data_IF_152466972567
#
_entry.id   IF_152466972567
#
_cell.length_a   1.000
_cell.length_b   1.000
_cell.length_c   1.000
_cell.angle_alpha   90.00
_cell.angle_beta   90.00
_cell.angle_gamma   90.00
#
_symmetry.space_group_name_H-M   'P 1'
#
loop_
_entity.id
_entity.type
_entity.pdbx_description
1 polymer ?
#
# COMPACT_ATOMS: atom_id res chain seq x y z
N UNK A 1 7.20 -45.26 8.76
CA UNK A 1 6.84 -43.92 8.97
C UNK A 1 7.48 -42.42 9.07
N UNK A 2 7.94 -42.49 8.24
CA UNK A 2 9.45 -41.55 8.01
C UNK A 2 9.53 -40.76 6.13
N UNK A 3 8.28 -41.06 5.57
CA UNK A 3 8.07 -40.67 3.99
C UNK A 3 7.55 -39.44 4.03
N UNK A 4 6.57 -38.54 4.64
CA UNK A 4 5.55 -38.02 4.43
C UNK A 4 5.99 -36.20 4.71
N UNK A 5 7.26 -36.51 5.63
CA UNK A 5 7.78 -35.18 5.96
C UNK A 5 8.61 -34.34 5.05
N UNK A 6 8.82 -35.30 3.65
CA UNK A 6 9.56 -34.86 2.58
C UNK A 6 8.77 -34.25 1.66
N UNK A 7 7.37 -33.89 1.47
CA UNK A 7 6.39 -33.55 0.49
C UNK A 7 6.28 -32.13 1.12
N UNK A 8 5.63 -32.65 3.19
CA UNK A 8 5.68 -31.28 3.74
C UNK A 8 6.72 -30.32 3.59
N UNK A 9 8.20 -30.78 3.85
CA UNK A 9 8.76 -29.61 3.66
C UNK A 9 8.97 -29.46 2.59
N UNK A 10 8.98 -29.75 1.36
CA UNK A 10 9.44 -29.24 -0.20
C UNK A 10 7.87 -27.97 -0.01
N UNK A 11 6.66 -28.74 0.10
CA UNK A 11 5.66 -27.50 0.27
C UNK A 11 5.71 -26.09 1.18
N UNK A 12 6.60 -26.28 2.13
CA UNK A 12 6.70 -25.68 3.22
C UNK A 12 8.27 -24.72 2.71
N UNK A 13 9.11 -24.84 1.40
CA UNK A 13 10.06 -24.58 1.12
C UNK A 13 9.49 -23.51 -0.43
N UNK A 14 8.79 -24.17 -0.89
CA UNK A 14 7.79 -23.52 -1.94
C UNK A 14 6.71 -22.03 -1.32
N UNK A 15 6.87 -21.60 -0.17
CA UNK A 15 6.05 -20.73 0.18
C UNK A 15 7.44 -19.47 -0.23
N UNK A 16 7.24 -19.06 -1.54
CA UNK A 16 7.72 -18.14 -2.14
C UNK A 16 8.00 -16.77 -1.22
N UNK A 17 8.89 -16.60 -0.96
CA UNK A 17 9.22 -15.42 0.40
C UNK A 17 9.26 -13.92 -0.80
N UNK A 18 7.80 -13.30 -0.61
CA UNK A 18 8.04 -11.92 -1.82
C UNK A 18 8.85 -10.67 -0.88
N UNK A 19 9.42 -10.34 -1.28
CA UNK A 19 10.14 -9.27 -1.22
C UNK A 19 9.39 -8.14 -0.57
N UNK A 20 8.38 -7.48 -1.35
CA UNK A 20 7.74 -6.31 -0.68
C UNK A 20 6.66 -6.14 -0.62
N UNK A 21 6.03 -6.41 0.59
CA UNK A 21 4.64 -6.66 1.43
C UNK A 21 3.64 -5.58 0.82
N UNK A 22 2.77 -5.47 -0.13
CA UNK A 22 2.03 -4.16 0.07
C UNK A 22 0.90 -5.23 0.61
N UNK A 23 0.09 -4.16 1.26
CA UNK A 23 -1.16 -4.54 2.05
C UNK A 23 -2.28 -3.32 2.13
N UNK A 24 -3.52 -3.55 1.55
CA UNK A 24 -4.56 -2.36 1.72
C UNK A 24 -5.64 -3.22 2.67
N UNK A 25 -5.88 -2.19 3.83
CA UNK A 25 -6.78 -2.74 4.43
C UNK A 25 -7.44 -1.85 4.60
N UNK A 26 -9.20 -2.40 4.85
CA UNK A 26 -10.02 -2.14 5.19
C UNK A 26 -11.00 -2.54 5.95
N UNK A 27 -11.28 -1.91 7.20
CA UNK A 27 -11.96 -2.30 7.90
C UNK A 27 -13.53 -1.57 8.78
N UNK A 28 -14.29 -2.03 7.65
CA UNK A 28 -15.80 -1.57 7.88
C UNK A 28 -16.37 -2.11 9.64
N UNK A 29 -16.86 -1.33 9.76
CA UNK A 29 -17.21 -1.08 11.39
C UNK A 29 -18.84 -0.81 11.69
N UNK A 30 -19.68 -1.27 12.47
CA UNK A 30 -21.13 -1.36 12.42
C UNK A 30 -21.93 -0.01 12.83
N UNK A 31 -21.07 0.99 12.85
CA UNK A 31 -21.59 1.94 13.25
C UNK A 31 -21.07 3.24 11.39
N UNK A 32 -20.92 2.74 10.85
CA UNK A 32 -20.53 2.42 9.12
C UNK A 32 -18.93 3.21 8.61
N UNK A 33 -18.52 3.56 9.71
CA UNK A 33 -17.26 4.12 9.47
C UNK A 33 -16.08 2.89 9.05
N UNK A 34 -14.69 3.51 8.18
CA UNK A 34 -13.95 2.46 7.91
C UNK A 34 -12.77 3.08 8.58
N UNK A 35 -11.78 1.94 8.51
CA UNK A 35 -10.14 2.26 8.84
C UNK A 35 -9.81 1.35 7.28
N UNK A 36 -9.17 2.81 6.79
CA UNK A 36 -8.18 2.18 6.05
C UNK A 36 -6.72 2.49 5.63
N UNK A 37 -6.11 1.14 5.75
CA UNK A 37 -4.39 1.71 5.84
C UNK A 37 -3.41 0.73 4.55
N UNK A 38 -2.82 1.41 4.20
CA UNK A 38 -1.69 0.81 2.88
C UNK A 38 -0.67 0.95 3.56
N UNK A 39 -0.29 -0.36 4.11
CA UNK A 39 1.12 -0.91 4.48
C UNK A 39 2.33 -1.35 3.51
N UNK A 40 2.98 -0.81 3.47
CA UNK A 40 4.13 -1.18 2.74
C UNK A 40 5.45 -1.76 3.69
N UNK A 41 5.58 -2.89 3.65
CA UNK A 41 7.08 -3.53 4.18
C UNK A 41 7.94 -3.61 3.00
N UNK A 42 9.13 -3.12 3.05
CA UNK A 42 10.12 -3.27 2.33
C UNK A 42 11.41 -4.12 2.99
N UNK A 43 11.16 -4.39 4.44
CA UNK A 43 12.71 -4.95 4.83
C UNK A 43 13.27 -6.16 4.21
N UNK A 44 12.47 -6.87 3.77
CA UNK A 44 13.07 -7.88 2.72
C UNK A 44 13.85 -7.46 1.38
N UNK A 45 13.60 -6.18 0.98
CA UNK A 45 13.86 -5.52 -0.26
C UNK A 45 15.17 -5.24 0.15
N UNK A 46 14.99 -4.29 1.58
CA UNK A 46 16.26 -3.98 2.31
C UNK A 46 17.63 -4.88 2.00
N UNK A 47 17.04 -6.07 2.98
CA UNK A 47 18.31 -6.76 3.05
C UNK A 47 18.20 -7.15 1.74
N UNK A 48 17.89 -7.81 0.79
CA UNK A 48 18.72 -7.86 -0.67
C UNK A 48 19.46 -7.03 -0.62
N UNK A 49 19.02 -5.48 -0.88
CA UNK A 49 20.30 -4.75 -1.16
C UNK A 49 21.02 -4.66 -0.62
N UNK A 50 20.89 -4.83 1.12
CA UNK A 50 22.22 -5.01 2.18
C UNK A 50 23.22 -6.03 1.82
N UNK A 51 22.91 -6.82 1.26
CA UNK A 51 23.64 -8.30 0.57
C UNK A 51 24.37 -7.79 -0.48
N UNK A 52 24.26 -6.97 -1.27
CA UNK A 52 24.35 -6.99 -2.48
C UNK A 52 25.56 -5.16 -2.77
N UNK A 53 25.27 -4.47 -1.11
CA UNK A 53 26.66 -3.63 -1.01
C UNK A 53 27.45 -3.59 -0.24
N UNK A 54 28.82 -3.10 -0.49
CA UNK A 54 29.67 -3.39 -0.11
C UNK A 54 29.63 -2.89 1.34
N UNK A 55 30.84 -3.81 2.02
CA UNK A 55 31.38 -2.87 3.48
C UNK A 55 31.26 -1.57 3.86
N UNK A 56 32.04 -0.61 2.97
CA UNK A 56 32.48 0.90 2.82
C UNK A 56 31.08 1.37 2.29
N UNK A 57 29.95 1.13 1.65
CA UNK A 57 29.25 1.56 1.77
C UNK A 57 27.89 1.65 2.99
N UNK A 58 27.73 0.53 3.59
CA UNK A 58 27.13 0.16 4.66
C UNK A 58 27.98 0.73 6.47
N UNK A 59 28.77 1.12 5.99
CA UNK A 59 29.56 2.09 7.16
C UNK A 59 29.45 3.69 6.91
N UNK A 60 28.22 3.93 6.04
CA UNK A 60 28.24 5.49 5.98
C UNK A 60 27.26 5.72 6.80
N UNK A 61 27.02 7.53 7.32
CA UNK A 61 25.86 7.62 8.16
C UNK A 61 24.55 7.25 7.63
N UNK A 62 24.14 7.71 6.59
CA UNK A 62 23.30 7.14 6.00
C UNK A 62 22.19 5.77 6.50
N UNK A 63 23.09 4.84 6.90
CA UNK A 63 22.95 3.43 7.06
C UNK A 63 22.93 3.45 8.37
N UNK A 64 22.99 4.01 9.35
CA UNK A 64 23.05 4.66 10.93
C UNK A 64 21.47 5.05 10.81
N UNK A 65 20.86 5.28 10.07
CA UNK A 65 19.58 5.75 10.06
C UNK A 65 18.45 5.08 10.66
N UNK A 66 18.17 5.37 11.96
CA UNK A 66 17.05 4.68 12.77
C UNK A 66 15.63 5.87 12.52
N UNK A 67 14.67 5.48 12.19
CA UNK A 67 13.92 6.48 12.82
C UNK A 67 12.17 5.40 13.38
N UNK A 68 11.75 6.37 14.04
CA UNK A 68 10.41 5.88 14.51
C UNK A 68 9.22 6.47 14.29
N UNK A 69 8.51 7.06 13.63
CA UNK A 69 7.95 8.88 13.61
C UNK A 69 6.74 8.48 12.95
N UNK A 70 5.91 9.15 13.65
CA UNK A 70 4.07 9.36 12.89
C UNK A 70 3.93 10.96 12.80
N UNK A 71 3.57 11.12 11.62
CA UNK A 71 2.87 12.12 11.14
C UNK A 71 1.38 12.74 10.31
N UNK A 72 0.86 13.40 11.29
CA UNK A 72 -0.34 13.68 10.79
C UNK A 72 -0.47 14.57 9.70
N UNK A 73 -1.23 14.08 8.53
CA UNK A 73 -1.11 15.10 7.23
C UNK A 73 -1.43 16.62 7.03
N UNK A 74 -2.33 16.56 8.16
CA UNK A 74 -2.46 18.41 8.10
C UNK A 74 -1.58 19.23 8.93
N UNK A 75 -0.68 18.59 9.97
CA UNK A 75 -0.05 18.82 10.53
C UNK A 75 1.55 18.97 9.74
N UNK A 76 1.46 18.26 8.44
CA UNK A 76 2.78 18.86 7.60
C UNK A 76 2.37 19.86 6.17
N UNK A 77 1.24 20.24 6.00
CA UNK A 77 1.20 21.07 5.59
C UNK A 77 1.40 22.79 5.92
N UNK A 78 2.24 23.38 5.11
CA UNK A 78 2.31 25.05 5.81
C UNK A 78 1.20 25.59 5.82
N UNK A 79 1.19 26.70 6.44
CA UNK A 79 -0.10 27.33 7.09
C UNK A 79 -0.39 28.16 5.69
N UNK A 80 0.18 28.88 4.83
CA UNK A 80 -0.04 29.46 3.70
C UNK A 80 -0.89 28.51 2.57
N UNK A 81 -0.40 26.80 2.33
CA UNK A 81 -1.26 25.86 1.90
C UNK A 81 -3.21 25.87 2.57
N UNK A 82 -3.16 25.32 4.10
CA UNK A 82 -3.79 25.14 4.41
C UNK A 82 -5.28 26.31 4.50
N UNK A 83 -4.68 27.64 4.29
CA UNK A 83 -5.81 28.53 4.19
C UNK A 83 -6.53 28.53 2.94
N UNK A 84 -6.40 28.04 2.08
CA UNK A 84 -6.72 27.66 0.71
C UNK A 84 -7.57 26.90 0.27
N UNK A 85 -7.50 25.36 1.48
CA UNK A 85 -8.10 24.06 1.56
C UNK A 85 -9.28 24.18 1.34
N UNK A 86 -9.98 23.09 0.70
CA UNK A 86 -11.38 23.08 1.07
C UNK A 86 -11.75 22.13 2.30
N UNK A 87 -13.08 22.56 3.11
CA UNK A 87 -13.27 22.25 3.85
C UNK A 87 -13.08 20.26 4.02
N UNK A 88 -13.66 19.73 2.98
CA UNK A 88 -13.57 18.12 2.89
C UNK A 88 -11.65 17.62 2.45
N UNK A 89 -11.08 18.64 2.29
CA UNK A 89 -9.64 18.13 2.20
C UNK A 89 -8.88 18.57 3.78
N UNK A 90 -9.03 19.74 4.23
CA UNK A 90 -9.17 19.70 5.65
C UNK A 90 -9.25 18.62 6.47
N UNK A 91 -10.60 18.52 6.53
CA UNK A 91 -10.97 16.93 7.39
C UNK A 91 -10.75 16.04 6.76
N UNK A 92 -9.90 15.48 5.88
CA UNK A 92 -9.53 13.84 5.10
C UNK A 92 -7.67 14.27 5.63
N UNK A 93 -6.94 15.41 5.53
CA UNK A 93 -5.77 15.77 5.95
C UNK A 93 -5.68 15.86 7.69
N UNK A 94 -6.52 15.89 8.46
CA UNK A 94 -7.11 15.89 9.72
C UNK A 94 -6.83 14.20 9.96
N UNK A 95 -8.01 13.32 9.48
CA UNK A 95 -7.93 11.94 9.93
C UNK A 95 -7.18 10.88 8.87
N UNK A 96 -5.48 11.21 8.45
CA UNK A 96 -5.03 10.90 7.75
C UNK A 96 -3.56 10.97 8.24
N UNK A 97 -3.01 10.30 8.66
CA UNK A 97 -1.90 9.54 9.22
C UNK A 97 -0.76 8.87 8.56
N UNK A 98 0.74 8.98 8.57
CA UNK A 98 1.51 8.57 8.00
C UNK A 98 2.65 8.22 9.43
N UNK A 99 2.66 6.80 9.13
CA UNK A 99 3.38 6.47 9.88
C UNK A 99 5.00 5.81 9.47
N UNK A 100 6.27 5.92 9.93
CA UNK A 100 7.46 5.42 9.32
C UNK A 100 7.93 4.86 10.15
N UNK A 101 8.65 3.50 10.28
CA UNK A 101 9.21 2.91 10.82
C UNK A 101 10.46 2.15 10.22
N UNK A 102 11.79 2.82 10.34
CA UNK A 102 12.98 2.48 9.69
C UNK A 102 13.95 2.34 10.43
N UNK A 103 14.48 1.02 10.03
CA UNK A 103 15.80 1.07 11.03
C UNK A 103 17.20 0.06 10.06
N UNK A 104 17.53 0.77 9.01
CA UNK A 104 18.78 0.10 8.36
C UNK A 104 20.03 -1.11 8.57
N UNK A 105 19.84 -0.50 9.89
CA UNK A 105 20.80 -1.96 10.75
C UNK A 105 20.15 -3.29 11.01
N UNK A 106 19.32 -2.99 11.46
CA UNK A 106 18.21 -4.05 11.70
C UNK A 106 17.49 -4.40 10.12
N UNK A 107 17.75 -3.95 9.24
CA UNK A 107 16.87 -4.09 8.00
C UNK A 107 15.45 -3.79 7.87
N UNK A 108 14.98 -3.15 8.59
CA UNK A 108 13.45 -3.00 8.91
C UNK A 108 13.00 -1.33 8.29
N UNK A 109 12.29 -1.90 7.47
CA UNK A 109 11.66 -0.69 6.87
C UNK A 109 10.24 -0.39 6.55
N UNK A 110 9.25 0.01 7.03
CA UNK A 110 7.65 -0.31 7.26
C UNK A 110 7.29 1.00 7.00
N UNK A 111 6.31 1.44 6.59
CA UNK A 111 5.48 2.74 5.99
C UNK A 111 3.85 2.84 5.92
N UNK A 112 3.19 2.90 6.82
CA UNK A 112 1.93 3.03 6.53
C UNK A 112 1.37 4.69 6.16
N UNK A 113 0.19 4.91 5.67
CA UNK A 113 -1.06 5.50 5.42
C UNK A 113 -2.14 4.99 6.32
N UNK A 114 -2.34 5.74 7.16
CA UNK A 114 -4.12 5.43 7.61
C UNK A 114 -4.63 6.08 7.67
N UNK A 115 -6.49 6.30 6.99
CA UNK A 115 -7.31 6.74 7.67
C UNK A 115 -8.31 6.50 8.01
N UNK A 116 -9.05 7.49 9.01
CA UNK A 116 -10.52 6.98 9.59
C UNK A 116 -11.69 7.63 8.28
N UNK A 117 -12.67 6.80 8.22
CA UNK A 117 -13.65 7.64 7.42
C UNK A 117 -15.00 6.98 8.30
N UNK A 118 -15.86 7.81 8.42
CA UNK A 118 -16.76 8.09 9.35
C UNK A 118 -18.11 7.79 8.69
N UNK A 119 -18.05 7.21 7.51
CA UNK A 119 -18.93 6.89 6.99
C UNK A 119 -18.80 6.36 5.43
N UNK A 120 -19.80 5.96 4.35
CA UNK A 120 -19.59 5.70 3.27
C UNK A 120 -19.07 6.55 2.45
N UNK A 121 -19.32 7.99 2.59
CA UNK A 121 -19.76 8.78 1.46
C UNK A 121 -18.15 9.53 1.54
N UNK A 122 -17.32 9.63 2.84
CA UNK A 122 -16.02 10.37 2.89
C UNK A 122 -15.00 9.27 3.08
N UNK A 123 -15.30 7.93 2.69
CA UNK A 123 -14.82 6.76 2.50
C UNK A 123 -14.18 6.68 1.03
N UNK A 124 -15.49 6.95 0.20
CA UNK A 124 -15.44 7.32 -1.55
C UNK A 124 -14.58 8.73 -2.04
N UNK A 125 -14.85 9.54 -0.62
CA UNK A 125 -13.93 10.70 -1.25
C UNK A 125 -12.71 10.79 -1.27
N UNK A 126 -12.19 9.88 0.21
CA UNK A 126 -10.85 9.66 0.62
C UNK A 126 -10.24 8.68 -0.47
N UNK A 127 -10.74 7.65 -1.09
CA UNK A 127 -10.29 6.92 -2.08
C UNK A 127 -9.93 7.65 -3.26
N UNK A 128 -10.98 8.67 -3.81
CA UNK A 128 -11.07 9.34 -5.18
C UNK A 128 -9.93 10.52 -4.92
N UNK A 129 -9.29 11.17 -3.51
CA UNK A 129 -8.31 11.94 -3.04
C UNK A 129 -7.19 11.95 -2.73
N UNK A 130 -7.16 10.45 -1.96
CA UNK A 130 -5.73 10.27 -1.38
C UNK A 130 -4.50 10.49 -1.83
N UNK A 131 -4.32 10.63 -3.46
CA UNK A 131 -3.01 10.82 -4.20
C UNK A 131 -2.53 12.42 -4.20
N UNK A 132 -4.10 13.37 -4.15
CA UNK A 132 -3.55 14.79 -4.25
C UNK A 132 -3.17 14.95 -3.07
N UNK A 133 -3.29 14.70 -2.03
CA UNK A 133 -2.64 14.80 -0.44
C UNK A 133 -1.43 14.34 -0.53
N UNK A 134 -1.51 13.43 -0.75
CA UNK A 134 0.03 12.82 -0.91
C UNK A 134 1.59 13.48 -1.98
N UNK A 135 0.33 14.30 -3.11
CA UNK A 135 1.21 14.98 -3.90
C UNK A 135 2.06 16.28 -3.34
N UNK A 136 0.60 16.94 -2.52
CA UNK A 136 0.23 18.44 -1.72
C UNK A 136 1.53 18.33 -0.51
N UNK A 137 1.34 17.21 0.19
CA UNK A 137 2.04 17.42 1.37
C UNK A 137 3.59 17.33 1.20
N UNK A 138 4.12 18.10 2.63
CA UNK A 138 5.79 17.48 2.43
C UNK A 138 6.27 16.15 2.72
N UNK A 139 5.19 15.17 2.60
CA UNK A 139 6.28 13.79 1.87
C UNK A 139 6.93 13.84 0.63
N UNK A 140 6.63 14.72 -0.11
CA UNK A 140 7.67 14.64 -1.09
C UNK A 140 8.97 15.29 -0.57
N UNK A 141 9.12 16.13 0.40
CA UNK A 141 10.67 16.48 0.90
C UNK A 141 11.10 15.64 1.86
N UNK A 142 10.35 14.83 2.80
CA UNK A 142 11.04 13.64 3.54
C UNK A 142 11.65 12.54 2.22
N UNK A 143 10.86 12.22 1.04
CA UNK A 143 11.83 11.61 -0.22
C UNK A 143 12.41 12.15 -1.10
N UNK A 144 12.28 13.55 -1.48
CA UNK A 144 13.51 14.62 -1.90
C UNK A 144 14.44 15.30 -1.66
N UNK A 145 14.94 14.25 -0.63
CA UNK A 145 16.49 14.98 -0.50
C UNK A 145 17.42 14.78 -2.21
N UNK A 146 17.33 16.05 -2.42
CA UNK A 146 18.01 16.45 -3.39
C UNK A 146 18.77 15.63 -3.85
N UNK A 147 18.56 14.79 -5.24
CA UNK A 147 19.64 14.40 -5.76
C UNK A 147 21.05 13.65 -5.31
N UNK A 148 20.81 12.90 -4.97
CA UNK A 148 22.15 11.50 -4.52
C UNK A 148 21.28 10.15 -5.07
N UNK A 149 21.93 9.56 -6.13
CA UNK A 149 21.91 8.23 -6.63
C UNK A 149 21.58 7.41 -5.30
N UNK A 150 20.37 7.11 -5.19
CA UNK A 150 20.16 5.79 -4.24
C UNK A 150 19.33 6.08 -3.05
N UNK A 151 18.23 7.42 -3.18
CA UNK A 151 16.90 7.61 -2.77
C UNK A 151 15.87 6.38 -3.19
N UNK A 152 15.26 5.74 -1.98
CA UNK A 152 14.29 4.86 -2.60
C UNK A 152 12.92 5.84 -2.59
N UNK A 153 12.33 5.92 -3.86
CA UNK A 153 11.20 7.56 -4.30
C UNK A 153 9.99 6.23 -3.87
N UNK A 154 9.82 6.55 -2.50
CA UNK A 154 8.45 5.77 -1.73
C UNK A 154 6.99 7.25 -2.53
N UNK A 155 7.12 7.54 -3.25
CA UNK A 155 5.86 8.75 -4.00
C UNK A 155 5.32 7.87 -5.06
N UNK A 156 5.83 7.03 -5.72
CA UNK A 156 5.33 6.16 -6.45
C UNK A 156 4.35 5.28 -5.77
N UNK A 157 4.45 4.87 -4.79
CA UNK A 157 3.60 3.86 -3.83
C UNK A 157 2.29 4.16 -3.37
N UNK A 158 2.56 5.56 -3.33
CA UNK A 158 1.58 6.48 -2.72
C UNK A 158 0.13 6.88 -3.81
N UNK A 159 0.82 7.39 -5.08
CA UNK A 159 -0.09 8.27 -5.90
C UNK A 159 -0.79 6.76 -6.51
N UNK A 160 -0.17 5.65 -6.44
CA UNK A 160 -1.14 4.39 -7.66
C UNK A 160 -2.26 4.24 -6.97
N UNK A 161 -3.33 5.24 -6.76
CA UNK A 161 -4.73 5.29 -6.52
C UNK A 161 -5.13 5.56 -7.24
N UNK A 162 -4.90 6.55 -8.23
CA UNK A 162 -6.33 7.60 -8.93
C UNK A 162 -6.52 6.35 -10.08
N UNK A 163 -5.95 5.28 -10.51
CA UNK A 163 -6.46 4.40 -11.43
C UNK A 163 -7.44 3.66 -11.41
N UNK A 164 -8.47 3.96 -10.31
CA UNK A 164 -9.35 3.06 -9.71
C UNK A 164 -10.53 3.77 -9.62
N UNK A 165 -11.44 3.29 -9.88
CA UNK A 165 -12.95 3.69 -10.11
C UNK A 165 -13.58 3.07 -9.18
N UNK A 166 -14.03 4.24 -7.95
CA UNK A 166 -14.20 3.83 -6.48
C UNK A 166 -15.96 3.97 -6.92
N UNK A 167 -16.94 2.94 -6.36
CA UNK A 167 -18.21 3.47 -5.56
C UNK A 167 -18.29 2.56 -4.00
N UNK A 168 -19.03 3.34 -3.00
CA UNK A 168 -18.45 3.21 -2.46
C UNK A 168 -20.02 3.48 -1.44
N UNK A 169 -20.90 2.24 -1.16
CA UNK A 169 -22.49 2.76 -0.03
C UNK A 169 -22.27 2.10 1.52
N UNK A 170 -22.96 1.91 1.87
CA UNK A 170 -23.61 1.58 3.31
C UNK A 170 -23.47 -0.30 2.95
N UNK A 171 -23.34 -0.96 2.43
CA UNK A 171 -23.67 -1.98 2.09
C UNK A 171 -22.91 -2.47 0.78
N UNK A 172 -22.27 -1.64 -0.21
CA UNK A 172 -21.15 -2.02 -0.98
C UNK A 172 -20.08 -1.09 -1.19
N UNK A 173 -19.01 -2.25 -1.39
CA UNK A 173 -17.68 -1.72 -2.10
C UNK A 173 -17.32 -2.20 -3.23
N UNK A 174 -17.23 -1.11 -4.02
CA UNK A 174 -16.32 -1.59 -5.91
C UNK A 174 -15.97 -0.69 -5.75
N UNK A 175 -14.46 -1.69 -6.74
CA UNK A 175 -13.32 -0.71 -6.97
C UNK A 175 -13.22 -1.55 -8.68
N UNK A 176 -13.15 -0.62 -9.73
CA UNK A 176 -12.25 -0.59 -11.22
C UNK A 176 -11.47 -0.26 -11.55
N UNK A 177 -10.46 -0.89 -12.26
CA UNK A 177 -9.14 -0.17 -12.96
C UNK A 177 -9.92 0.46 -14.05
N UNK A 178 -9.61 1.89 -14.00
CA UNK A 178 -9.39 2.46 -15.21
C UNK A 178 -7.97 2.40 -16.02
N UNK A 179 -8.52 1.63 -17.09
CA UNK A 179 -7.39 1.03 -18.18
C UNK A 179 -6.39 2.50 -18.76
N UNK A 180 -6.82 3.64 -18.63
CA UNK A 180 -6.29 4.76 -19.79
C UNK A 180 -5.16 5.23 -18.13
N UNK A 181 -6.16 5.67 -17.18
CA UNK A 181 -5.06 5.79 -16.02
C UNK A 181 -4.15 5.00 -15.77
N UNK A 182 -4.11 3.55 -15.84
CA UNK A 182 -3.49 2.93 -15.21
C UNK A 182 -2.31 2.48 -15.95
N UNK A 183 -2.60 2.32 -17.39
CA UNK A 183 -1.44 3.10 -18.71
C UNK A 183 -0.19 3.99 -18.31
N UNK A 184 -1.11 5.11 -17.87
CA UNK A 184 -0.48 6.69 -17.70
C UNK A 184 0.51 6.30 -16.58
N UNK A 185 0.22 5.62 -15.47
CA UNK A 185 0.90 5.39 -14.07
C UNK A 185 1.86 4.43 -14.44
N UNK A 186 1.50 3.35 -15.30
CA UNK A 186 2.52 2.45 -15.70
C UNK A 186 3.64 3.32 -16.86
N UNK A 187 3.57 4.04 -17.38
CA UNK A 187 4.27 4.85 -18.24
C UNK A 187 5.24 5.57 -17.29
N UNK A 188 4.50 6.40 -16.17
CA UNK A 188 5.83 6.75 -14.96
C UNK A 188 6.07 6.41 -14.06
N UNK A 189 6.12 5.05 -13.71
CA UNK A 189 6.86 4.30 -12.89
C UNK A 189 7.36 3.01 -13.73
N UNK A 190 7.37 2.73 -15.20
CA UNK A 190 8.25 1.70 -15.69
C UNK A 190 9.92 1.37 -15.82
N UNK A 191 10.16 2.64 -15.24
CA UNK A 191 11.79 2.59 -14.84
C UNK A 191 12.18 2.05 -13.42
N UNK A 192 11.03 2.56 -12.48
CA UNK A 192 11.54 1.87 -10.91
C UNK A 192 10.52 0.59 -10.85
N UNK A 193 9.93 -0.08 -12.01
CA UNK A 193 9.18 -1.42 -11.40
C UNK A 193 10.39 -2.31 -12.35
N UNK A 194 10.43 -1.96 -13.72
CA UNK A 194 11.69 -2.79 -14.32
C UNK A 194 13.06 -2.70 -13.11
N UNK A 195 13.82 -1.81 -12.84
CA UNK A 195 15.17 -2.01 -11.46
C UNK A 195 14.27 -2.65 -10.54
N UNK A 196 13.27 -2.78 -9.99
CA UNK A 196 13.20 -3.78 -8.87
C UNK A 196 12.93 -4.94 -9.12
N UNK A 197 12.06 -5.22 -10.56
CA UNK A 197 12.71 -6.57 -11.17
C UNK A 197 13.71 -7.10 -11.39
N UNK A 198 14.74 -6.38 -11.85
CA UNK A 198 16.25 -6.60 -12.08
C UNK A 198 16.68 -7.13 -10.63
N UNK A 199 16.51 -6.22 -9.57
CA UNK A 199 17.01 -6.60 -8.76
C UNK A 199 16.32 -8.02 -7.36
N UNK A 200 15.02 -9.09 -8.59
CA UNK A 200 14.97 -9.81 -8.10
C UNK A 200 13.56 -9.53 -6.56
N UNK A 201 13.05 -8.56 -7.28
CA UNK A 201 12.16 -7.58 -5.81
C UNK A 201 10.65 -8.02 -6.37
N UNK A 202 10.14 -8.93 -5.99
CA UNK A 202 8.80 -9.74 -5.82
C UNK A 202 7.88 -8.42 -5.02
N UNK A 203 6.71 -8.04 -5.52
CA UNK A 203 5.84 -7.35 -5.32
C UNK A 203 4.68 -7.88 -5.17
N UNK A 204 4.34 -8.41 -4.17
CA UNK A 204 3.08 -9.59 -3.73
C UNK A 204 2.00 -8.54 -3.59
N UNK A 205 0.69 -8.13 -3.55
CA UNK A 205 -0.44 -7.56 -3.61
C UNK A 205 -1.43 -7.83 -2.60
N UNK A 206 -1.58 -7.40 -1.60
CA UNK A 206 -2.53 -7.99 -0.66
C UNK A 206 -3.80 -6.91 -0.37
N UNK A 207 -5.16 -7.46 -0.56
CA UNK A 207 -6.43 -6.32 -0.02
C UNK A 207 -7.16 -7.28 0.55
N UNK A 208 -7.50 -6.58 1.61
CA UNK A 208 -8.13 -7.51 3.01
C UNK A 208 -9.28 -5.97 3.32
N UNK A 209 -10.74 -6.94 3.11
CA UNK A 209 -11.48 -6.23 3.41
C UNK A 209 -12.23 -6.70 4.68
N UNK A 210 -12.68 -6.01 5.82
CA UNK A 210 -13.12 -7.06 6.93
C UNK A 210 -14.33 -5.91 7.21
N UNK A 211 -15.47 -6.83 7.70
CA UNK A 211 -16.60 -6.00 7.35
C UNK A 211 -17.49 -7.16 8.86
N UNK A 212 -17.86 -5.36 9.43
CA UNK A 212 -18.69 -5.86 10.55
C UNK A 212 -19.96 -7.42 10.57
N UNK A 213 -20.25 -7.01 9.48
CA UNK A 213 -21.64 -8.26 8.46
C UNK A 213 -20.95 -9.01 7.69
N UNK A 214 -21.99 -10.57 7.67
CA UNK A 214 -21.26 -11.36 6.88
C UNK A 214 -21.67 -10.79 5.65
N UNK A 215 -20.23 -10.84 4.61
CA UNK A 215 -21.00 -10.31 2.90
C UNK A 215 -21.57 -11.29 2.28
N UNK A 216 -22.31 -10.68 1.64
CA UNK A 216 -23.74 -11.13 0.91
C UNK A 216 -23.34 -12.06 -0.12
N UNK A 217 -22.32 -10.70 -1.25
CA UNK A 217 -21.80 -11.56 -2.60
C UNK A 217 -20.65 -10.96 -3.07
N UNK A 218 -19.43 -11.59 -3.29
CA UNK A 218 -18.03 -11.22 -3.83
C UNK A 218 -18.13 -11.70 -5.74
N UNK A 219 -17.77 -10.25 -6.43
CA UNK A 219 -17.51 -10.63 -7.64
C UNK A 219 -15.80 -10.64 -8.04
N UNK A 220 -15.42 -11.10 -7.99
CA UNK A 220 -13.57 -11.40 -8.05
C UNK A 220 -13.07 -13.11 -7.83
N UNK A 221 -13.28 -13.77 -9.13
CA UNK A 221 -12.90 -14.92 -9.14
C UNK A 221 -11.76 -15.28 -8.21
N UNK A 222 -10.66 -14.84 -7.60
CA UNK A 222 -10.01 -14.71 -6.99
C UNK A 222 -9.69 -14.41 -5.81
N UNK A 223 -10.76 -14.15 -5.44
CA UNK A 223 -11.20 -13.64 -4.06
C UNK A 223 -11.27 -14.38 -2.77
N UNK A 224 -10.60 -14.69 -1.56
CA UNK A 224 -10.92 -15.45 -0.67
C UNK A 224 -11.58 -15.19 0.10
N UNK A 225 -13.07 -15.73 0.29
CA UNK A 225 -14.02 -15.48 1.74
C UNK A 225 -13.66 -16.06 2.80
N UNK A 226 -13.51 -15.37 3.88
CA UNK A 226 -13.50 -16.25 5.60
C UNK A 226 -14.59 -16.99 5.42
N UNK A 227 -14.64 -17.78 6.75
CA UNK A 227 -15.40 -18.98 7.36
C UNK A 227 -16.54 -18.14 8.06
N UNK A 228 -16.41 -17.21 7.63
CA UNK A 228 -17.38 -16.37 9.15
C UNK A 228 -17.87 -15.48 8.09
N UNK A 229 -17.58 -15.51 6.79
CA UNK A 229 -17.85 -14.16 5.35
C UNK A 229 -17.81 -12.91 6.06
N UNK A 230 -16.94 -12.67 6.94
CA UNK A 230 -16.27 -11.34 7.38
C UNK A 230 -15.56 -10.55 6.98
N UNK A 231 -14.63 -11.53 6.22
CA UNK A 231 -13.35 -10.96 5.56
C UNK A 231 -13.41 -11.14 3.89
N UNK A 232 -12.84 -10.71 3.19
CA UNK A 232 -12.59 -10.81 1.60
C UNK A 232 -11.19 -10.50 1.48
N UNK A 233 -10.26 -11.36 0.87
CA UNK A 233 -8.82 -11.02 0.75
C UNK A 233 -8.69 -11.44 -0.68
N UNK A 234 -8.49 -10.25 -1.13
CA UNK A 234 -7.85 -10.91 -2.65
C UNK A 234 -6.44 -10.68 -2.87
N UNK A 235 -5.56 -11.88 -3.35
CA UNK A 235 -4.02 -11.93 -3.18
C UNK A 235 -3.81 -11.95 -4.74
N UNK A 236 -2.39 -11.13 -4.82
CA UNK A 236 -1.72 -11.16 -6.26
C UNK A 236 -0.77 -10.60 -6.80
N UNK A 237 0.29 -10.27 -7.29
CA UNK A 237 1.70 -10.00 -7.60
C UNK A 237 1.36 -8.62 -8.41
N UNK A 238 2.26 -7.84 -8.58
CA UNK A 238 2.46 -6.59 -9.62
C UNK A 238 3.10 -6.80 -10.80
N UNK A 239 3.31 -8.16 -11.18
CA UNK A 239 3.75 -8.46 -12.59
C UNK A 239 2.29 -9.38 -13.07
N UNK A 240 1.41 -9.56 -12.64
CA UNK A 240 0.14 -9.87 -12.68
C UNK A 240 -0.50 -8.76 -12.81
N UNK A 241 -0.70 -7.83 -11.85
CA UNK A 241 -1.69 -6.49 -12.12
C UNK A 241 -0.89 -5.78 -13.23
N UNK A 242 -0.05 -5.97 -13.86
CA UNK A 242 0.55 -5.31 -14.98
C UNK A 242 0.19 -5.73 -16.42
N UNK A 243 -0.30 -7.38 -16.18
CA UNK A 243 -0.44 -8.16 -17.43
C UNK A 243 -1.88 -7.74 -17.62
N UNK A 244 -2.60 -8.14 -16.46
CA UNK A 244 -4.30 -7.79 -16.57
C UNK A 244 -4.74 -7.21 -15.22
N UNK A 245 -4.87 -5.78 -15.56
CA UNK A 245 -5.20 -5.24 -14.65
C UNK A 245 -6.46 -5.46 -13.42
N UNK A 246 -7.35 -5.88 -14.86
CA UNK A 246 -8.76 -6.42 -14.47
C UNK A 246 -9.14 -7.48 -13.44
N UNK A 247 -7.72 -8.32 -12.59
CA UNK A 247 -7.84 -8.78 -11.99
C UNK A 247 -8.01 -8.22 -10.34
N UNK A 248 -7.28 -6.77 -10.73
CA UNK A 248 -7.80 -5.96 -9.44
C UNK A 248 -9.17 -5.06 -8.84
N UNK A 249 -10.32 -5.86 -9.95
CA UNK A 249 -11.64 -5.08 -9.71
C UNK A 249 -12.12 -6.37 -9.21
N UNK A 250 -12.60 -5.57 -8.03
CA UNK A 250 -13.37 -5.82 -6.87
C UNK A 250 -14.88 -5.40 -6.25
N UNK A 251 -15.90 -6.19 -6.40
CA UNK A 251 -17.28 -6.08 -5.93
C UNK A 251 -17.47 -7.00 -4.68
N UNK A 252 -18.22 -5.91 -3.65
CA UNK A 252 -18.44 -6.61 -2.29
C UNK A 252 -20.12 -6.24 -1.74
N UNK A 253 -20.79 -6.86 -2.35
CA UNK A 253 -21.90 -6.79 -1.26
C UNK A 253 -22.54 -6.88 -0.16
N UNK A 254 -22.54 -6.41 1.00
CA UNK A 254 -22.63 -6.52 2.50
C UNK A 254 -23.42 -6.44 3.39
#
# INVERSE_FOLDING_TARGET
MRKIYLPVILFLVLSCSACVDIEERYSFKADGSCKVVYGFDMSRAISVLMNLMTDSVRATPEFAVAKDTSLNFYSAIPDSIQLGMKKEDIDLAKTSELSVKMDLSKKLMKVNISHVAKNAAELEYYLKNISKISQNSQLSSITKNKAKKGSIETQPLITGQDYYIYEVTPNRFRRVVDKIKFNEFLKKTQSTLVMAKAMLIDMPYKVVLNFAKPVKKVNNPKAILSADRKSVTLVTDMDEIIKNPAIMNLQVDF
#
